data_IF_829363348982
#
_entry.id   IF_829363348982
#
_cell.length_a   1.000
_cell.length_b   1.000
_cell.length_c   1.000
_cell.angle_alpha   90.00
_cell.angle_beta   90.00
_cell.angle_gamma   90.00
#
_symmetry.space_group_name_H-M   'P 1'
#
loop_
_entity.id
_entity.type
_entity.pdbx_description
1 polymer ?
#
# COMPACT_ATOMS: atom_id res chain seq x y z
N UNK A 1 -8.65 -1.70 -7.72
CA UNK A 1 -9.08 -2.02 -9.65
C UNK A 1 -8.58 -3.77 -9.29
N UNK A 2 -7.33 -3.90 -9.25
CA UNK A 2 -6.74 -4.76 -9.04
C UNK A 2 -7.48 -6.36 -8.12
N UNK A 3 -7.63 -6.11 -6.74
CA UNK A 3 -8.42 -6.49 -6.22
C UNK A 3 -9.83 -7.54 -7.11
N UNK A 4 -10.52 -6.51 -7.39
CA UNK A 4 -12.03 -6.31 -7.79
C UNK A 4 -11.67 -7.58 -9.32
N UNK A 5 -10.59 -7.43 -9.46
CA UNK A 5 -10.48 -8.16 -11.01
C UNK A 5 -10.11 -9.63 -10.78
N UNK A 6 -9.38 -10.09 -9.61
CA UNK A 6 -9.04 -11.08 -9.08
C UNK A 6 -9.75 -11.98 -8.22
N UNK A 7 -10.83 -11.04 -7.72
CA UNK A 7 -12.44 -11.77 -6.90
C UNK A 7 -12.73 -13.07 -7.33
N UNK A 8 -13.88 -13.93 -6.68
CA UNK A 8 -14.30 -15.02 -7.07
C UNK A 8 -15.80 -14.21 -8.31
N UNK A 9 -15.53 -14.98 -9.72
CA UNK A 9 -16.65 -14.19 -10.30
C UNK A 9 -16.12 -13.20 -11.43
N UNK A 10 -14.59 -12.74 -11.00
CA UNK A 10 -14.02 -11.87 -12.13
C UNK A 10 -13.45 -12.36 -13.16
N UNK A 11 -13.08 -11.02 -14.25
CA UNK A 11 -12.36 -12.01 -15.40
C UNK A 11 -10.42 -12.44 -15.48
N UNK A 12 -10.11 -12.16 -14.28
CA UNK A 12 -9.01 -12.62 -13.72
C UNK A 12 -8.60 -13.67 -12.65
N UNK A 13 -10.04 -14.49 -12.10
CA UNK A 13 -9.94 -15.37 -11.14
C UNK A 13 -9.24 -16.16 -10.35
N UNK A 14 -8.34 -15.74 -9.92
CA UNK A 14 -6.94 -16.28 -9.10
C UNK A 14 -7.05 -16.38 -7.63
N UNK A 15 -7.78 -17.30 -7.01
CA UNK A 15 -7.77 -17.02 -5.86
C UNK A 15 -6.72 -17.00 -4.79
N UNK A 16 -5.46 -17.38 -4.99
CA UNK A 16 -4.12 -17.27 -4.87
C UNK A 16 -3.92 -15.95 -4.88
N UNK A 17 -3.99 -15.21 -5.83
CA UNK A 17 -3.42 -13.74 -6.43
C UNK A 17 -4.49 -13.00 -5.33
N UNK A 18 -5.64 -13.36 -5.18
CA UNK A 18 -6.72 -12.22 -4.40
C UNK A 18 -6.59 -12.93 -3.14
N UNK A 19 -6.07 -13.63 -2.12
CA UNK A 19 -5.55 -14.20 -1.08
C UNK A 19 -4.20 -12.89 -0.58
N UNK A 20 -3.44 -13.08 -1.27
CA UNK A 20 -2.10 -12.62 -1.41
C UNK A 20 -2.64 -10.86 -0.96
N UNK A 21 -2.96 -10.63 -2.10
CA UNK A 21 -3.55 -8.99 -2.23
C UNK A 21 -4.89 -8.50 -1.41
N UNK A 22 -5.58 -9.23 -0.68
CA UNK A 22 -6.08 -9.10 0.16
C UNK A 22 -5.48 -9.30 1.74
N UNK A 23 -4.98 -10.02 1.58
CA UNK A 23 -3.86 -10.10 3.30
C UNK A 23 -3.27 -8.48 3.50
N UNK A 24 -2.35 -8.54 2.07
CA UNK A 24 -1.73 -7.19 2.05
C UNK A 24 -2.28 -5.95 2.40
N UNK A 25 -3.36 -5.87 1.69
CA UNK A 25 -4.30 -4.93 1.96
C UNK A 25 -5.13 -4.64 3.15
N UNK A 26 -5.36 -5.64 4.19
CA UNK A 26 -5.66 -6.02 5.00
C UNK A 26 -5.08 -5.69 6.21
N UNK A 27 -3.71 -5.92 5.91
CA UNK A 27 -2.69 -5.55 6.44
C UNK A 27 -2.47 -3.82 6.68
N UNK A 28 -1.95 -3.30 5.60
CA UNK A 28 -1.94 -1.84 5.12
C UNK A 28 -3.15 -1.22 5.63
N UNK A 29 -4.59 -1.38 5.60
CA UNK A 29 -5.58 -1.05 6.66
C UNK A 29 -5.61 -0.75 7.59
N UNK A 30 -5.05 -2.13 8.59
CA UNK A 30 -4.63 -2.09 9.95
C UNK A 30 -3.76 -1.49 10.99
N UNK A 31 -2.49 -1.38 9.89
CA UNK A 31 -1.46 -0.37 10.10
C UNK A 31 -1.90 1.26 10.23
N UNK A 32 -1.34 1.64 11.63
CA UNK A 32 -1.99 3.07 11.67
C UNK A 32 -1.16 3.90 10.47
N UNK A 33 -1.36 4.95 10.12
CA UNK A 33 -0.75 5.92 9.03
C UNK A 33 0.65 6.27 9.61
N UNK A 34 0.77 6.61 11.05
CA UNK A 34 2.06 6.90 11.57
C UNK A 34 3.06 6.04 11.83
N UNK A 35 2.48 4.92 11.81
CA UNK A 35 3.56 3.59 11.72
C UNK A 35 4.10 3.27 10.58
N UNK A 36 3.03 3.48 9.36
CA UNK A 36 3.29 3.34 8.45
C UNK A 36 4.00 4.54 7.71
N UNK A 37 4.21 5.80 8.39
CA UNK A 37 5.20 6.67 7.59
C UNK A 37 6.61 6.29 8.20
N UNK A 38 6.62 5.75 9.83
CA UNK A 38 8.25 5.59 10.23
C UNK A 38 8.98 4.70 10.00
N UNK A 39 8.01 3.30 8.83
CA UNK A 39 8.77 2.59 8.44
C UNK A 39 8.81 2.87 6.91
N UNK A 40 8.14 3.70 6.29
CA UNK A 40 8.61 4.32 4.64
C UNK A 40 9.82 4.85 4.88
N UNK A 41 10.05 5.73 5.90
CA UNK A 41 11.66 6.70 6.20
C UNK A 41 12.55 6.19 5.17
N UNK A 42 13.25 5.11 5.72
CA UNK A 42 14.42 4.82 4.43
C UNK A 42 14.24 4.38 2.81
N UNK A 43 12.76 4.59 2.76
CA UNK A 43 12.49 3.97 1.42
C UNK A 43 12.20 5.56 1.02
N UNK A 44 11.25 6.59 1.31
CA UNK A 44 11.28 7.86 0.99
C UNK A 44 12.58 8.22 0.92
N UNK A 45 13.37 8.59 1.49
CA UNK A 45 14.56 8.97 1.61
C UNK A 45 15.32 8.02 0.22
N UNK A 46 15.53 7.19 0.26
CA UNK A 46 15.79 6.22 -1.12
C UNK A 46 15.28 7.07 -2.34
N UNK A 47 13.65 7.15 -2.95
CA UNK A 47 12.92 7.76 -3.75
C UNK A 47 13.16 9.31 -3.86
N UNK A 48 12.92 9.95 -3.04
CA UNK A 48 12.59 11.29 -2.90
C UNK A 48 14.10 12.41 -2.60
N UNK A 49 14.72 11.08 -2.52
CA UNK A 49 16.64 11.93 -1.65
C UNK A 49 16.11 13.10 -0.05
N UNK A 50 14.73 12.82 0.50
CA UNK A 50 14.67 13.49 2.00
C UNK A 50 13.40 12.76 2.19
N UNK A 51 12.76 12.89 3.36
CA UNK A 51 11.92 12.42 4.09
C UNK A 51 11.19 13.48 5.06
N UNK A 52 11.62 15.18 4.32
CA UNK A 52 11.23 16.05 5.14
C UNK A 52 10.11 16.59 4.08
N UNK A 53 9.46 17.24 5.02
CA UNK A 53 8.33 18.30 3.55
C UNK A 53 7.79 17.60 2.69
N UNK A 54 6.56 18.77 2.14
CA UNK A 54 5.76 17.86 1.43
C UNK A 54 5.82 16.14 0.52
N UNK A 55 7.52 16.33 -0.26
CA UNK A 55 7.83 15.43 -0.92
C UNK A 55 8.14 14.09 0.01
N UNK A 56 8.69 14.31 0.99
CA UNK A 56 8.70 13.15 1.81
C UNK A 56 7.68 12.52 2.74
N UNK A 57 6.36 13.81 2.79
CA UNK A 57 5.00 12.93 3.13
C UNK A 57 4.04 11.96 1.72
N UNK A 58 4.78 12.74 0.43
CA UNK A 58 3.84 12.03 -0.47
C UNK A 58 3.78 10.45 -0.40
N UNK A 59 4.90 9.79 -0.63
CA UNK A 59 5.21 8.23 0.02
C UNK A 59 4.75 7.82 0.47
N UNK A 60 5.00 7.73 1.95
CA UNK A 60 3.87 6.87 3.26
C UNK A 60 2.17 7.53 2.55
N UNK A 61 1.65 8.48 2.24
CA UNK A 61 0.29 9.07 2.00
C UNK A 61 -0.11 8.50 0.68
N UNK A 62 0.55 7.91 -0.34
CA UNK A 62 0.22 7.39 -1.30
C UNK A 62 -0.02 5.85 -1.09
N UNK A 63 0.71 5.76 -0.36
CA UNK A 63 1.05 4.10 0.04
C UNK A 63 -0.31 3.61 0.98
N UNK A 64 -0.40 4.68 2.04
CA UNK A 64 -1.54 4.85 2.96
C UNK A 64 -2.73 4.72 2.26
N UNK A 65 -2.84 5.66 1.36
CA UNK A 65 -3.81 5.77 0.77
C UNK A 65 -4.60 4.64 -0.74
N UNK A 66 -3.44 4.06 -0.90
CA UNK A 66 -3.78 2.72 -2.14
C UNK A 66 -5.01 1.60 -1.86
N UNK A 67 -4.64 1.19 -0.42
CA UNK A 67 -5.80 0.49 -0.10
C UNK A 67 -7.21 0.81 0.07
N UNK A 68 -7.25 2.17 0.26
CA UNK A 68 -8.94 2.23 0.41
C UNK A 68 -9.01 2.90 -1.11
#
# INVERSE_FOLDING_TARGET
>A
VLLFLTGKRQLLEQPVAYAILSFVVNVLRSVPFIILLIVMIPVTVLIVGTSLGVAGAIPPLVAGGAPF
#
